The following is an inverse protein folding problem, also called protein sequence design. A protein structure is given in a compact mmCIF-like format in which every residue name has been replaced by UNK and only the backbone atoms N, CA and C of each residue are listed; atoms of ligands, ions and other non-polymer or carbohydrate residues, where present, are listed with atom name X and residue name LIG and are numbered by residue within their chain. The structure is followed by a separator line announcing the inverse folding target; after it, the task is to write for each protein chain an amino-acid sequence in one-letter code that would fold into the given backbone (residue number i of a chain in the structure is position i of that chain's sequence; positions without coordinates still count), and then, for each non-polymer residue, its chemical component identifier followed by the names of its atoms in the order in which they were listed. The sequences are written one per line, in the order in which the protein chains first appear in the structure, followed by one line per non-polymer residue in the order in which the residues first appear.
data_IF_449026226397
#
_entry.id   IF_449026226397
#
_cell.length_a   1.000
_cell.length_b   1.000
_cell.length_c   1.000
_cell.angle_alpha   90.00
_cell.angle_beta   90.00
_cell.angle_gamma   90.00
#
_symmetry.space_group_name_H-M   'P 1'
#
loop_
_entity.id
_entity.type
_entity.pdbx_description
1 polymer ?
#
# COMPACT_ATOMS: atom_id res chain seq x y z
N UNK A 1 76.94 38.40 27.37
CA UNK A 1 76.00 37.59 27.85
C UNK A 1 75.10 37.33 27.08
N UNK A 2 74.82 35.66 27.02
CA UNK A 2 74.24 34.91 25.79
C UNK A 2 73.16 34.17 26.57
N UNK A 3 72.00 34.99 25.98
CA UNK A 3 70.63 34.78 26.99
C UNK A 3 69.89 33.50 26.14
N UNK A 4 70.03 32.06 26.51
CA UNK A 4 69.16 31.16 26.00
C UNK A 4 67.87 31.05 26.27
N UNK A 5 66.83 31.70 25.83
CA UNK A 5 65.63 30.87 25.68
C UNK A 5 65.08 29.81 25.31
N UNK A 6 64.88 28.89 26.76
CA UNK A 6 64.08 27.35 26.57
C UNK A 6 62.81 27.38 26.09
N UNK A 7 61.95 26.77 25.32
CA UNK A 7 60.50 26.77 24.53
C UNK A 7 60.11 25.36 24.96
N UNK A 8 59.72 25.79 26.54
CA UNK A 8 59.14 24.50 27.21
C UNK A 8 57.64 24.15 25.86
N UNK A 9 57.91 22.95 25.15
CA UNK A 9 56.49 22.36 24.33
C UNK A 9 56.20 21.80 25.64
N UNK A 10 54.56 22.14 26.27
CA UNK A 10 53.75 21.80 27.05
C UNK A 10 52.89 20.62 26.27
N UNK A 11 53.55 19.65 26.48
CA UNK A 11 52.12 18.34 26.28
C UNK A 11 51.35 19.01 27.11
N UNK A 12 50.05 19.03 26.32
CA UNK A 12 48.68 19.16 27.17
C UNK A 12 48.32 17.48 27.07
N UNK A 13 47.83 16.77 27.89
CA UNK A 13 47.45 15.90 28.04
C UNK A 13 45.69 15.86 27.41
N UNK A 14 45.45 15.31 26.13
CA UNK A 14 44.01 15.43 25.24
C UNK A 14 43.51 14.16 26.47
N UNK A 15 43.11 14.35 27.55
CA UNK A 15 42.10 13.40 28.24
C UNK A 15 40.96 13.27 27.05
N UNK A 16 41.14 11.78 26.29
CA UNK A 16 40.14 11.40 25.73
C UNK A 16 38.71 11.19 26.69
N UNK A 17 37.90 11.44 26.97
CA UNK A 17 36.46 11.57 28.01
C UNK A 17 36.20 10.18 26.97
N UNK A 18 36.17 9.12 27.70
CA UNK A 18 36.01 7.35 26.93
C UNK A 18 34.38 7.74 27.01
N UNK A 19 33.68 7.73 25.93
CA UNK A 19 32.38 7.50 25.66
C UNK A 19 31.86 6.00 25.89
N UNK A 20 31.14 6.26 27.00
CA UNK A 20 30.11 4.91 27.15
C UNK A 20 29.61 4.30 25.83
N UNK A 21 29.81 3.20 25.75
CA UNK A 21 29.34 2.39 24.45
C UNK A 21 28.62 1.09 25.00
N UNK A 22 27.08 0.68 24.15
CA UNK A 22 27.58 -0.05 24.24
C UNK A 22 27.10 -1.04 22.81
N UNK A 23 26.78 -2.50 23.51
CA UNK A 23 26.46 -3.66 22.21
C UNK A 23 25.10 -4.15 21.61
N UNK A 24 24.20 -3.34 21.17
CA UNK A 24 22.89 -3.74 20.92
C UNK A 24 22.62 -4.51 19.93
N UNK A 25 21.58 -5.74 20.20
CA UNK A 25 21.57 -6.61 19.37
C UNK A 25 19.64 -6.73 19.04
N UNK A 26 19.53 -6.96 17.42
CA UNK A 26 18.14 -7.05 16.89
C UNK A 26 18.25 -8.68 16.41
N UNK A 27 17.06 -9.38 16.70
CA UNK A 27 16.67 -10.33 15.83
C UNK A 27 15.66 -10.39 15.62
N UNK A 28 15.65 -10.86 14.33
CA UNK A 28 14.38 -11.34 12.98
C UNK A 28 13.65 -12.88 13.58
N UNK A 29 12.36 -12.49 14.64
CA UNK A 29 11.54 -13.51 14.55
C UNK A 29 10.85 -14.25 13.65
N UNK A 30 10.32 -15.13 13.71
CA UNK A 30 9.81 -16.01 12.40
C UNK A 30 8.44 -15.85 12.57
N UNK A 31 7.28 -15.22 11.75
CA UNK A 31 6.03 -14.78 11.83
C UNK A 31 5.23 -15.66 11.09
N UNK A 32 3.73 -14.88 11.02
CA UNK A 32 2.89 -15.02 9.40
C UNK A 32 3.40 -14.69 8.56
N UNK A 33 3.84 -13.36 8.39
CA UNK A 33 4.33 -12.66 7.40
C UNK A 33 6.14 -13.14 7.01
N UNK A 34 6.27 -13.61 7.74
CA UNK A 34 8.02 -14.31 7.53
C UNK A 34 8.05 -15.41 8.31
N UNK A 35 7.39 -16.84 7.46
CA UNK A 35 7.96 -17.85 8.14
C UNK A 35 9.04 -18.39 8.60
N UNK A 36 9.91 -18.69 7.07
CA UNK A 36 11.04 -18.83 7.55
C UNK A 36 12.21 -17.54 7.45
N UNK A 37 13.11 -16.94 8.48
CA UNK A 37 13.88 -16.15 8.82
C UNK A 37 15.05 -16.22 8.08
N UNK A 38 15.47 -17.83 7.87
CA UNK A 38 16.39 -18.52 7.24
C UNK A 38 16.32 -18.29 5.67
N UNK A 39 15.34 -17.94 5.31
CA UNK A 39 15.27 -17.67 3.98
C UNK A 39 15.31 -16.08 3.46
N UNK A 40 15.39 -15.20 4.64
CA UNK A 40 16.61 -14.19 4.21
C UNK A 40 17.44 -14.26 3.45
N UNK A 41 17.33 -13.31 2.37
CA UNK A 41 19.49 -13.26 1.36
C UNK A 41 20.37 -12.33 2.32
N UNK A 42 21.10 -12.81 1.67
CA UNK A 42 22.33 -12.48 2.69
C UNK A 42 22.97 -11.27 2.24
N UNK A 43 22.21 -10.56 1.31
CA UNK A 43 22.63 -8.76 1.11
C UNK A 43 21.36 -7.90 2.24
N UNK A 44 20.66 -8.92 3.04
CA UNK A 44 19.83 -8.38 4.37
C UNK A 44 20.93 -7.51 5.11
N UNK A 45 20.44 -6.27 5.58
CA UNK A 45 21.36 -5.31 6.07
C UNK A 45 20.60 -4.61 7.27
N UNK A 46 21.07 -4.27 8.39
CA UNK A 46 20.23 -2.84 8.82
C UNK A 46 21.25 -2.26 8.95
N UNK A 47 21.13 -0.78 8.69
CA UNK A 47 21.53 0.70 8.56
C UNK A 47 20.92 1.38 10.57
N UNK A 48 21.97 1.71 11.09
CA UNK A 48 21.23 3.03 12.36
C UNK A 48 22.08 4.15 11.94
N UNK A 49 21.23 4.83 12.15
CA UNK A 49 21.60 6.64 11.44
C UNK A 49 21.22 7.00 12.52
N UNK A 50 21.85 8.59 12.47
CA UNK A 50 21.46 9.62 13.42
C UNK A 50 21.94 10.64 12.90
N UNK A 51 22.15 11.86 13.68
CA UNK A 51 22.35 13.11 12.98
C UNK A 51 23.62 13.37 12.26
N UNK A 52 24.79 12.26 13.17
CA UNK A 52 26.08 12.28 12.51
C UNK A 52 26.50 10.99 12.79
N UNK A 53 25.82 10.61 13.07
CA UNK A 53 26.46 8.42 13.42
C UNK A 53 25.54 7.78 11.65
N UNK A 54 26.48 6.77 11.13
CA UNK A 54 25.35 6.18 10.24
C UNK A 54 26.56 5.17 10.56
N UNK A 55 25.87 3.33 10.78
CA UNK A 55 26.61 2.36 10.83
C UNK A 55 25.67 1.27 9.76
N UNK A 56 26.03 0.21 9.42
CA UNK A 56 25.96 -0.57 8.56
C UNK A 56 26.06 -2.06 9.27
N UNK A 57 25.36 -2.70 9.42
CA UNK A 57 25.48 -4.22 9.86
C UNK A 57 24.66 -5.40 9.26
N UNK A 58 25.33 -5.86 8.44
CA UNK A 58 24.60 -7.65 7.70
C UNK A 58 23.98 -8.43 9.14
N UNK A 59 23.21 -8.64 8.21
CA UNK A 59 22.62 -10.36 9.02
C UNK A 59 23.62 -11.72 9.27
N UNK A 60 23.86 -11.57 10.50
CA UNK A 60 24.39 -12.80 10.99
C UNK A 60 23.43 -14.30 10.65
N UNK A 61 24.27 -15.67 10.63
CA UNK A 61 24.39 -16.83 10.82
C UNK A 61 23.33 -17.46 11.79
N UNK A 62 22.58 -16.54 12.41
CA UNK A 62 21.92 -16.67 13.59
C UNK A 62 20.86 -15.66 13.77
N UNK A 63 20.40 -14.80 12.13
CA UNK A 63 19.30 -13.77 11.86
C UNK A 63 19.15 -12.93 13.22
N UNK A 64 20.36 -12.27 13.80
CA UNK A 64 20.66 -11.26 14.77
C UNK A 64 21.27 -10.09 13.91
N UNK A 65 21.61 -8.82 14.35
CA UNK A 65 22.08 -8.11 13.67
C UNK A 65 22.75 -6.85 15.26
N UNK A 66 23.64 -6.90 14.91
CA UNK A 66 24.84 -6.35 16.21
C UNK A 66 25.33 -5.22 15.47
N UNK A 67 24.92 -4.22 16.63
CA UNK A 67 25.40 -3.18 16.67
C UNK A 67 26.58 -2.84 17.58
N UNK A 68 27.92 -2.62 17.58
CA UNK A 68 28.85 -2.50 18.29
C UNK A 68 29.19 -1.05 18.80
N UNK A 69 29.73 -1.05 19.57
CA UNK A 69 30.17 0.85 19.93
C UNK A 69 29.26 1.73 19.73
N UNK A 70 28.14 1.44 19.79
CA UNK A 70 27.07 2.48 20.00
C UNK A 70 26.94 3.48 21.75
N UNK A 71 27.08 4.98 21.20
CA UNK A 71 26.90 5.70 22.28
C UNK A 71 25.52 6.00 22.41
N UNK A 72 25.48 6.99 24.12
CA UNK A 72 24.36 7.52 24.31
C UNK A 72 23.81 8.63 23.10
N UNK A 73 22.33 8.69 22.58
CA UNK A 73 21.98 9.34 21.87
C UNK A 73 20.65 8.43 21.04
N UNK A 74 19.65 9.43 20.26
CA UNK A 74 19.07 8.30 19.73
C UNK A 74 19.12 8.21 18.25
N UNK A 75 18.61 7.03 17.58
CA UNK A 75 19.02 6.51 16.44
C UNK A 75 17.50 5.91 15.67
N UNK A 76 17.58 6.25 14.54
CA UNK A 76 16.67 5.27 13.75
C UNK A 76 17.67 4.01 13.09
N UNK A 77 17.10 2.61 13.59
CA UNK A 77 16.94 1.53 12.45
C UNK A 77 16.43 1.05 11.89
N UNK A 78 17.02 0.97 10.77
CA UNK A 78 16.30 0.43 9.20
C UNK A 78 17.20 -0.64 8.89
N UNK A 79 15.84 -1.93 8.65
CA UNK A 79 16.50 -3.20 8.30
C UNK A 79 16.39 -3.24 6.59
N UNK A 80 16.99 -3.10 5.74
CA UNK A 80 16.90 -3.42 4.76
C UNK A 80 17.08 -5.06 3.66
N UNK A 81 16.31 -5.28 3.34
CA UNK A 81 16.08 -6.95 2.51
C UNK A 81 15.55 -6.49 1.01
N UNK A 82 16.03 -7.02 -0.30
CA UNK A 82 15.67 -7.55 -1.56
C UNK A 82 13.92 -7.92 -1.00
N UNK A 83 14.04 -8.97 -0.33
CA UNK A 83 12.71 -9.78 -0.84
C UNK A 83 11.35 -9.54 0.46
N UNK A 84 11.79 -8.85 2.17
CA UNK A 84 10.97 -8.64 2.71
C UNK A 84 10.99 -6.78 2.92
N UNK A 85 9.66 -6.23 3.44
CA UNK A 85 9.66 -5.10 4.12
C UNK A 85 10.13 -5.17 5.78
N UNK A 86 10.71 -4.62 6.57
CA UNK A 86 10.58 -4.49 7.82
C UNK A 86 10.12 -2.98 8.45
N UNK A 87 9.59 -2.97 9.74
CA UNK A 87 9.21 -1.84 10.52
C UNK A 87 10.70 -1.01 10.54
N UNK A 88 10.48 0.50 10.46
CA UNK A 88 11.63 0.92 10.93
C UNK A 88 11.58 1.43 12.48
N UNK A 89 12.30 1.35 13.01
CA UNK A 89 12.47 1.00 14.50
C UNK A 89 13.61 2.55 15.09
N UNK A 90 12.64 2.93 16.09
CA UNK A 90 13.58 3.98 16.74
C UNK A 90 14.10 3.52 18.33
N UNK A 91 15.60 3.88 18.61
CA UNK A 91 16.30 3.45 20.00
C UNK A 91 16.80 4.58 20.10
N UNK A 92 16.42 5.25 21.63
CA UNK A 92 16.97 5.80 22.49
C UNK A 92 17.91 5.08 23.52
N UNK A 93 19.85 5.62 23.27
CA UNK A 93 20.40 5.32 24.40
C UNK A 93 20.48 6.31 25.38
N UNK A 94 19.96 6.31 26.54
CA UNK A 94 20.67 7.13 27.49
C UNK A 94 21.21 6.61 28.75
N UNK A 95 22.21 7.56 29.00
CA UNK A 95 22.84 6.97 30.40
C UNK A 95 21.78 6.46 31.61
N UNK A 96 22.02 5.35 32.31
CA UNK A 96 20.68 4.46 32.94
C UNK A 96 21.67 5.40 34.38
N UNK A 97 20.15 6.32 34.76
CA UNK A 97 19.74 6.78 36.35
C UNK A 97 20.00 5.82 37.47
N UNK A 98 19.98 4.88 36.88
CA UNK A 98 19.69 4.11 38.05
C UNK A 98 21.19 3.16 38.76
N UNK A 99 22.28 3.48 37.16
CA UNK A 99 23.57 2.82 37.43
C UNK A 99 24.38 4.39 37.67
N UNK A 100 24.16 5.17 38.09
CA UNK A 100 25.23 6.55 38.42
C UNK A 100 25.56 7.32 37.16
N UNK A 101 24.76 6.82 35.85
CA UNK A 101 25.18 7.03 34.65
C UNK A 101 26.81 5.98 33.91
N UNK A 102 27.26 5.41 35.07
CA UNK A 102 27.78 4.21 34.41
C UNK A 102 27.56 2.91 33.64
N UNK A 103 26.52 2.68 33.19
CA UNK A 103 25.73 1.74 32.56
C UNK A 103 24.68 2.94 31.38
N UNK A 104 24.61 2.53 30.05
CA UNK A 104 23.63 2.84 29.46
C UNK A 104 22.27 1.88 28.86
N UNK A 105 21.18 2.68 29.60
CA UNK A 105 19.64 2.40 29.12
C UNK A 105 19.39 2.17 27.43
N UNK A 106 18.94 1.26 27.33
CA UNK A 106 18.53 1.03 25.36
C UNK A 106 17.24 0.98 26.11
N UNK A 107 16.24 2.07 24.95
CA UNK A 107 15.16 1.28 24.79
C UNK A 107 14.74 1.71 23.35
N UNK A 108 13.41 0.86 22.35
CA UNK A 108 13.08 0.79 21.22
C UNK A 108 12.23 0.89 21.46
N UNK A 109 11.53 1.27 19.93
CA UNK A 109 10.14 1.60 19.65
C UNK A 109 9.76 1.46 18.73
N UNK A 110 8.90 1.03 18.11
CA UNK A 110 8.21 1.28 16.19
C UNK A 110 7.63 2.62 16.31
N UNK A 111 8.39 2.29 14.62
CA UNK A 111 7.98 4.18 14.12
C UNK A 111 7.47 3.65 12.70
N UNK A 112 7.20 4.95 12.55
CA UNK A 112 6.49 5.23 11.05
C UNK A 112 6.88 6.24 10.24
N UNK A 113 7.48 5.66 9.01
CA UNK A 113 7.86 7.13 8.31
C UNK A 113 6.68 8.70 8.41
N UNK A 114 6.89 9.72 8.47
CA UNK A 114 6.28 10.81 8.47
C UNK A 114 6.06 11.40 9.65
N UNK A 115 5.98 10.40 10.86
CA UNK A 115 5.58 10.64 12.07
C UNK A 115 6.57 11.89 12.98
N UNK A 116 6.19 12.54 13.73
CA UNK A 116 7.15 13.41 14.45
C UNK A 116 7.70 12.49 15.32
N UNK A 117 9.56 13.34 15.45
CA UNK A 117 10.36 12.10 16.12
C UNK A 117 9.76 11.85 17.58
N UNK A 118 9.33 13.23 18.30
CA UNK A 118 8.68 12.61 19.51
C UNK A 118 7.72 12.05 20.00
N UNK A 119 6.80 11.26 18.52
CA UNK A 119 6.05 10.60 19.24
C UNK A 119 6.18 9.43 18.59
N UNK A 120 6.55 8.62 20.15
CA UNK A 120 6.87 7.36 20.60
C UNK A 120 5.58 6.24 20.10
N UNK A 121 5.75 5.38 19.55
CA UNK A 121 4.99 4.30 18.57
C UNK A 121 5.22 3.10 19.91
N UNK A 122 4.58 1.64 19.71
CA UNK A 122 5.15 0.72 20.28
C UNK A 122 6.11 0.39 20.97
N UNK A 123 6.25 0.49 21.91
CA UNK A 123 7.64 -0.30 22.78
C UNK A 123 8.00 -1.77 22.32
N UNK A 124 9.18 -2.02 22.28
CA UNK A 124 9.85 -3.20 21.41
C UNK A 124 10.14 -3.77 22.58
N UNK A 125 9.81 -4.64 23.44
CA UNK A 125 10.24 -5.30 24.81
C UNK A 125 11.65 -6.16 24.64
N UNK A 126 12.91 -6.09 25.70
CA UNK A 126 13.50 -6.48 25.57
C UNK A 126 13.81 -8.25 26.03
N UNK A 127 13.18 -9.02 24.79
CA UNK A 127 13.42 -10.32 24.89
C UNK A 127 15.35 -10.98 24.55
N UNK A 128 15.25 -11.59 26.38
CA UNK A 128 16.70 -11.81 26.26
C UNK A 128 17.73 -11.42 25.38
N UNK A 129 17.66 -10.17 26.07
CA UNK A 129 18.94 -9.26 25.65
C UNK A 129 19.31 -8.93 24.11
N UNK A 130 17.73 -8.87 23.62
CA UNK A 130 17.11 -8.93 21.91
C UNK A 130 16.56 -7.92 21.92
N UNK A 131 16.17 -7.02 20.80
CA UNK A 131 15.09 -6.57 20.14
C UNK A 131 14.67 -7.27 18.88
N UNK A 132 13.00 -7.19 19.44
CA UNK A 132 12.16 -8.37 18.16
C UNK A 132 11.93 -6.75 16.65
N UNK A 133 12.44 -7.66 15.34
CA UNK A 133 12.95 -6.46 14.77
C UNK A 133 11.13 -7.50 13.75
N UNK A 134 9.92 -6.73 13.73
CA UNK A 134 8.94 -7.09 12.96
C UNK A 134 9.07 -7.14 11.42
N UNK A 135 8.80 -7.64 10.51
CA UNK A 135 8.81 -8.23 9.42
C UNK A 135 7.28 -7.38 9.02
N UNK A 136 7.04 -6.69 7.46
CA UNK A 136 6.00 -6.43 7.12
C UNK A 136 5.37 -7.35 6.22
N UNK A 137 6.04 -8.05 5.33
CA UNK A 137 5.61 -8.55 4.47
C UNK A 137 6.70 -8.69 3.41
N UNK A 138 6.31 -9.44 2.37
CA UNK A 138 7.17 -9.76 1.12
C UNK A 138 7.16 -8.47 0.40
N UNK A 139 8.22 -8.13 -0.59
CA UNK A 139 8.32 -7.03 -1.47
C UNK A 139 7.81 -7.44 -3.02
N UNK A 140 6.68 -6.45 -3.09
CA UNK A 140 6.57 -6.67 -4.72
C UNK A 140 6.94 -5.81 -5.53
N UNK A 141 8.06 -5.93 -6.26
CA UNK A 141 8.37 -5.22 -7.77
C UNK A 141 7.84 -5.22 -8.54
N UNK A 142 7.13 -6.07 -9.04
CA UNK A 142 6.66 -5.91 -10.07
C UNK A 142 4.51 -5.92 -10.09
N UNK A 143 4.38 -5.42 -10.99
CA UNK A 143 2.81 -5.10 -11.39
C UNK A 143 2.61 -6.36 -12.42
N UNK A 144 1.98 -7.34 -12.17
CA UNK A 144 1.01 -8.02 -13.06
C UNK A 144 0.39 -7.18 -14.56
N UNK A 145 1.01 -7.61 -15.80
CA UNK A 145 0.23 -6.86 -16.99
C UNK A 145 -1.13 -7.53 -16.99
N UNK A 146 -2.36 -6.71 -17.08
CA UNK A 146 -3.30 -7.28 -17.50
C UNK A 146 -3.34 -7.62 -18.81
N UNK A 147 -3.68 -9.31 -18.16
CA UNK A 147 -3.87 -10.16 -19.52
C UNK A 147 -5.56 -10.39 -20.17
N UNK A 148 -5.36 -10.69 -21.39
CA UNK A 148 -6.13 -10.60 -21.63
C UNK A 148 -7.14 -12.10 -21.80
N UNK A 149 -8.09 -12.01 -20.35
CA UNK A 149 -8.59 -13.40 -20.07
C UNK A 149 -10.09 -13.81 -20.77
N UNK A 150 -10.54 -14.60 -21.68
CA UNK A 150 -11.68 -14.69 -22.47
C UNK A 150 -12.72 -14.63 -21.72
N UNK A 151 -12.16 -15.87 -20.03
CA UNK A 151 -13.42 -15.59 -19.14
C UNK A 151 -13.61 -14.48 -18.86
N UNK A 152 -12.96 -13.42 -18.42
CA UNK A 152 -13.04 -11.89 -17.91
C UNK A 152 -14.45 -10.93 -19.41
N UNK A 153 -13.85 -11.44 -20.49
CA UNK A 153 -14.65 -10.97 -21.28
C UNK A 153 -15.75 -11.38 -21.28
N UNK A 154 -16.03 -12.70 -21.32
CA UNK A 154 -17.36 -13.37 -21.22
C UNK A 154 -18.21 -12.85 -19.83
N UNK A 155 -17.48 -12.57 -18.97
CA UNK A 155 -18.06 -11.90 -17.32
C UNK A 155 -18.69 -10.65 -17.77
N UNK A 156 -18.14 -10.31 -19.21
CA UNK A 156 -18.61 -8.56 -19.36
C UNK A 156 -20.18 -8.52 -19.33
N UNK A 157 -20.69 -7.83 -18.48
CA UNK A 157 -22.31 -8.09 -18.79
C UNK A 157 -22.71 -7.22 -20.24
N UNK A 158 -22.06 -6.37 -21.05
CA UNK A 158 -22.46 -5.82 -22.09
C UNK A 158 -22.30 -6.83 -23.13
N UNK A 159 -20.98 -7.76 -22.78
CA UNK A 159 -21.17 -9.07 -24.12
C UNK A 159 -22.22 -10.27 -23.78
N UNK A 160 -22.29 -10.38 -22.31
CA UNK A 160 -23.52 -11.21 -22.02
C UNK A 160 -24.69 -10.88 -22.69
N UNK A 161 -25.07 -9.26 -22.42
CA UNK A 161 -26.32 -8.98 -23.22
C UNK A 161 -26.44 -9.34 -24.84
N UNK A 162 -25.13 -8.63 -25.47
CA UNK A 162 -24.54 -9.01 -26.78
C UNK A 162 -24.83 -10.56 -27.35
N UNK A 163 -24.83 -12.04 -26.39
CA UNK A 163 -24.94 -13.20 -26.63
C UNK A 163 -26.74 -13.36 -26.52
N UNK A 164 -27.02 -12.93 -25.56
CA UNK A 164 -28.27 -13.44 -25.31
C UNK A 164 -28.87 -12.45 -26.22
N UNK A 165 -28.96 -11.33 -26.55
CA UNK A 165 -29.60 -10.65 -27.50
C UNK A 165 -29.77 -11.54 -28.73
N UNK A 166 -28.48 -11.95 -29.41
CA UNK A 166 -28.29 -12.96 -30.55
C UNK A 166 -28.90 -13.52 -30.59
N UNK A 167 -28.59 -14.40 -29.38
CA UNK A 167 -29.38 -15.91 -29.44
C UNK A 167 -30.70 -15.92 -29.10
N UNK A 168 -31.45 -14.33 -29.47
CA UNK A 168 -33.07 -14.26 -29.10
C UNK A 168 -33.32 -14.42 -30.26
N UNK A 169 -32.14 -13.29 -30.80
CA UNK A 169 -32.75 -12.91 -32.54
C UNK A 169 -32.66 -14.10 -33.44
N UNK A 170 -32.04 -15.20 -32.97
CA UNK A 170 -32.02 -16.08 -34.00
C UNK A 170 -32.90 -17.39 -33.31
N UNK A 171 -32.84 -17.16 -31.80
CA UNK A 171 -33.98 -18.65 -31.35
C UNK A 171 -35.67 -18.41 -31.93
N UNK A 172 -36.14 -16.70 -31.83
CA UNK A 172 -37.47 -16.40 -32.02
C UNK A 172 -38.09 -17.12 -33.04
N UNK A 173 -37.39 -16.31 -34.46
CA UNK A 173 -38.01 -17.61 -35.57
C UNK A 173 -38.03 -18.69 -35.45
N UNK A 174 -37.25 -19.54 -34.94
CA UNK A 174 -36.99 -20.87 -34.88
C UNK A 174 -38.28 -21.35 -33.90
N UNK A 175 -38.65 -21.03 -32.90
CA UNK A 175 -39.38 -20.63 -31.56
C UNK A 175 -40.87 -20.40 -32.22
N UNK A 176 -40.80 -19.50 -32.71
CA UNK A 176 -42.80 -19.05 -33.66
C UNK A 176 -42.87 -20.50 -34.94
N UNK A 177 -41.87 -20.85 -35.65
CA UNK A 177 -42.28 -21.65 -36.69
C UNK A 177 -42.52 -22.84 -35.98
N UNK A 178 -42.18 -23.43 -34.94
CA UNK A 178 -42.89 -24.97 -34.10
C UNK A 178 -44.09 -24.41 -33.47
N UNK A 179 -44.34 -23.71 -32.95
CA UNK A 179 -45.76 -23.00 -31.94
C UNK A 179 -46.89 -23.49 -32.58
N UNK A 180 -47.55 -23.70 -31.72
CA UNK A 180 -48.86 -24.36 -32.14
C UNK A 180 -49.86 -22.90 -31.80
N UNK A 181 -50.79 -22.82 -33.19
CA UNK A 181 -52.01 -21.53 -33.40
C UNK A 181 -52.24 -20.86 -32.50
N UNK A 182 -52.90 -21.39 -31.17
CA UNK A 182 -53.57 -21.04 -30.15
C UNK A 182 -52.41 -20.09 -29.67
N UNK A 183 -51.17 -20.88 -29.23
CA UNK A 183 -50.03 -20.08 -28.54
C UNK A 183 -49.70 -19.03 -29.08
N UNK A 184 -49.73 -18.99 -30.97
CA UNK A 184 -48.79 -17.55 -30.87
C UNK A 184 -49.95 -16.39 -31.22
N UNK A 185 -51.26 -16.60 -31.10
CA UNK A 185 -52.18 -15.24 -31.04
C UNK A 185 -52.42 -14.97 -29.77
N UNK A 186 -52.22 -16.27 -28.10
CA UNK A 186 -51.33 -15.38 -27.40
C UNK A 186 -50.59 -15.03 -26.49
N UNK A 187 -49.52 -15.31 -27.72
CA UNK A 187 -47.84 -14.22 -28.12
C UNK A 187 -47.58 -13.26 -28.14
N UNK A 188 -49.11 -12.91 -29.48
CA UNK A 188 -49.24 -11.80 -30.31
C UNK A 188 -50.02 -10.88 -29.21
N UNK A 189 -51.23 -10.99 -28.48
CA UNK A 189 -51.25 -10.43 -27.32
C UNK A 189 -50.83 -10.32 -26.55
N UNK A 190 -49.79 -10.90 -26.06
CA UNK A 190 -48.90 -10.48 -24.64
C UNK A 190 -47.70 -9.34 -25.15
N UNK A 191 -47.21 -9.40 -26.82
CA UNK A 191 -46.34 -8.68 -27.11
C UNK A 191 -47.20 -6.92 -27.56
N UNK A 192 -48.44 -7.29 -27.78
CA UNK A 192 -49.30 -5.82 -28.49
C UNK A 192 -49.25 -5.23 -26.82
N UNK A 193 -48.79 -5.90 -25.73
CA UNK A 193 -49.33 -5.29 -24.74
C UNK A 193 -48.01 -4.92 -23.62
N UNK A 194 -47.16 -5.69 -24.17
CA UNK A 194 -45.78 -4.63 -23.44
C UNK A 194 -44.41 -4.30 -24.43
N UNK A 195 -44.30 -3.36 -23.10
CA UNK A 195 -43.28 -2.22 -25.10
C UNK A 195 -42.26 -2.23 -24.76
N UNK A 196 -41.51 -3.01 -23.61
CA UNK A 196 -40.29 -3.72 -23.56
C UNK A 196 -39.83 -4.59 -24.91
N UNK A 197 -40.52 -5.26 -25.33
CA UNK A 197 -40.64 -6.35 -26.09
C UNK A 197 -40.49 -6.09 -27.26
N UNK A 198 -40.85 -5.04 -27.72
CA UNK A 198 -40.40 -4.22 -29.10
C UNK A 198 -39.73 -3.45 -29.67
N UNK A 199 -39.10 -3.20 -28.63
CA UNK A 199 -37.44 -2.67 -28.39
C UNK A 199 -36.72 -4.08 -28.86
N UNK A 200 -36.65 -5.37 -28.12
CA UNK A 200 -35.95 -5.78 -28.37
C UNK A 200 -36.41 -7.04 -29.63
N UNK A 201 -37.06 -7.01 -30.25
CA UNK A 201 -37.69 -7.55 -31.32
C UNK A 201 -37.44 -7.17 -32.87
N UNK A 202 -36.62 -6.22 -33.05
CA UNK A 202 -35.77 -5.59 -33.99
C UNK A 202 -37.18 -4.94 -35.49
N UNK A 203 -38.34 -4.52 -34.76
CA UNK A 203 -39.37 -3.73 -35.46
C UNK A 203 -39.21 -2.50 -36.37
N UNK A 204 -38.32 -1.63 -36.83
CA UNK A 204 -38.68 -0.57 -37.31
C UNK A 204 -40.06 -0.26 -37.92
N UNK A 205 -40.39 0.68 -37.22
CA UNK A 205 -41.05 1.92 -37.89
C UNK A 205 -41.73 2.33 -36.83
N UNK A 206 -41.70 4.34 -37.64
CA UNK A 206 -42.14 4.99 -36.36
C UNK A 206 -43.28 4.47 -35.87
N UNK A 207 -43.40 4.90 -34.60
CA UNK A 207 -44.33 6.35 -33.50
C UNK A 207 -44.69 6.07 -32.79
N UNK A 208 -44.42 7.53 -31.52
CA UNK A 208 -44.49 7.53 -29.99
C UNK A 208 -43.72 6.80 -29.10
N UNK A 209 -42.45 7.38 -28.84
CA UNK A 209 -41.36 7.40 -27.82
C UNK A 209 -41.73 8.55 -26.71
N UNK A 210 -42.77 7.62 -25.73
CA UNK A 210 -43.17 8.55 -24.54
C UNK A 210 -41.54 9.28 -24.00
N UNK A 211 -39.91 8.66 -24.99
CA UNK A 211 -38.61 9.31 -24.03
C UNK A 211 -38.19 10.35 -25.39
N UNK A 212 -39.19 10.31 -26.16
CA UNK A 212 -38.81 11.70 -27.15
C UNK A 212 -38.57 12.85 -27.23
N UNK A 213 -39.20 13.37 -25.60
CA UNK A 213 -39.48 14.57 -25.52
C UNK A 213 -38.06 14.66 -24.28
N UNK A 214 -37.07 14.03 -23.71
CA UNK A 214 -35.75 13.95 -22.91
C UNK A 214 -34.89 14.40 -24.12
N UNK A 215 -34.73 16.18 -23.94
CA UNK A 215 -33.55 16.38 -24.74
C UNK A 215 -32.33 16.04 -24.14
N UNK A 216 -31.05 15.16 -24.39
CA UNK A 216 -30.01 14.85 -23.93
C UNK A 216 -28.77 15.97 -24.06
N UNK A 217 -28.94 16.15 -25.25
CA UNK A 217 -28.23 17.71 -25.56
C UNK A 217 -28.25 19.00 -24.47
N UNK A 218 -29.73 19.25 -24.48
CA UNK A 218 -30.17 20.39 -23.18
C UNK A 218 -29.41 20.16 -21.64
N UNK A 219 -29.78 18.59 -21.24
CA UNK A 219 -29.10 18.05 -19.98
C UNK A 219 -27.75 18.58 -20.06
N UNK A 220 -26.92 18.05 -20.87
CA UNK A 220 -25.55 17.68 -21.07
C UNK A 220 -24.42 19.42 -21.35
N UNK A 221 -25.61 20.16 -21.67
CA UNK A 221 -24.57 21.36 -21.75
C UNK A 221 -25.29 22.43 -21.03
N UNK A 222 -26.13 21.64 -20.34
CA UNK A 222 -25.99 22.20 -18.38
C UNK A 222 -26.89 23.79 -18.73
N UNK A 223 -28.14 23.83 -19.77
CA UNK A 223 -28.93 25.10 -19.80
C UNK A 223 -30.21 25.20 -19.41
N UNK A 224 -30.52 25.47 -17.90
CA UNK A 224 -32.12 26.28 -17.36
C UNK A 224 -32.49 26.98 -18.47
N UNK A 225 -34.03 26.47 -18.68
CA UNK A 225 -35.18 26.90 -19.62
C UNK A 225 -35.46 28.32 -18.65
N UNK A 226 -34.77 29.53 -19.00
CA UNK A 226 -35.72 30.85 -17.94
C UNK A 226 -36.97 30.72 -18.91
N UNK A 227 -38.21 30.72 -18.44
CA UNK A 227 -39.40 31.08 -18.75
C UNK A 227 -39.82 32.42 -18.08
N UNK A 228 -39.66 33.48 -18.70
CA UNK A 228 -40.36 34.81 -18.73
C UNK A 228 -40.65 35.52 -19.95
N UNK A 229 -41.43 36.24 -20.03
CA UNK A 229 -42.25 37.71 -20.81
C UNK A 229 -42.48 37.60 -22.08
N UNK A 230 -43.70 36.78 -22.91
CA UNK A 230 -44.27 38.24 -23.93
C UNK A 230 -45.09 38.81 -23.38
N UNK A 231 -45.59 40.09 -23.72
CA UNK A 231 -46.25 40.88 -23.73
C UNK A 231 -45.74 42.69 -24.20
N UNK A 232 -46.02 43.04 -25.80
CA UNK A 232 -46.24 44.40 -25.82
C UNK A 232 -47.31 45.40 -24.56
N UNK A 233 -47.01 46.05 -24.00
CA UNK A 233 -46.94 47.79 -24.32
C UNK A 233 -45.99 48.35 -23.34
#
# INVERSE_FOLDING_TARGET
MQTTFAFLLGLWPAAALAALTTSITFHIPASHLLADPWRLPPSTHATLTSLRVAASVPLTTTNTLVFHNVSAGSYLVDVHSPTHAFMPIRLDVAPDAAADGQALRVEAWETYRGNDWGNKGEAIPLSDGRFEVRALGPKGYFSERSTFSVLTILKNPMILLGLVSMAIFIGMPKLVENMDPEMREEWEKNQKSNPMNNILSGGGQQQANPMGNFDMAAFLAGQKKDDNGGSKR
#
